data_IF_643464820418
#
_entry.id   IF_643464820418
#
_cell.length_a   1.000
_cell.length_b   1.000
_cell.length_c   1.000
_cell.angle_alpha   90.00
_cell.angle_beta   90.00
_cell.angle_gamma   90.00
#
_symmetry.space_group_name_H-M   'P 1'
#
loop_
_entity.id
_entity.type
_entity.pdbx_description
1 polymer ?
#
# COMPACT_ATOMS: atom_id res chain seq x y z
N UNK A 1 -26.28 -22.50 1.74
CA UNK A 1 -25.00 -22.33 2.72
C UNK A 1 -24.66 -23.17 4.04
N UNK A 2 -23.24 -23.46 3.81
CA UNK A 2 -22.97 -25.07 4.66
C UNK A 2 -21.46 -24.52 5.31
N UNK A 3 -21.35 -24.86 6.49
CA UNK A 3 -19.61 -25.17 7.54
C UNK A 3 -19.56 -26.43 7.62
N UNK A 4 -18.52 -26.72 7.18
CA UNK A 4 -17.94 -28.29 7.34
C UNK A 4 -16.36 -28.08 8.14
N UNK A 5 -15.85 -28.74 9.30
CA UNK A 5 -14.72 -28.81 9.70
C UNK A 5 -13.73 -30.08 9.07
N UNK A 6 -12.81 -29.75 8.90
CA UNK A 6 -11.68 -30.57 8.15
C UNK A 6 -11.49 -31.78 9.71
N UNK A 7 -11.53 -33.28 9.59
CA UNK A 7 -11.68 -34.05 10.51
C UNK A 7 -10.65 -34.21 11.49
N UNK A 8 -10.20 -34.01 12.42
CA UNK A 8 -9.37 -34.16 13.67
C UNK A 8 -8.27 -32.56 13.23
N UNK A 9 -8.74 -31.55 13.21
CA UNK A 9 -7.89 -30.59 12.52
C UNK A 9 -8.88 -29.32 13.32
N UNK A 10 -8.83 -28.23 13.75
CA UNK A 10 -9.08 -27.07 13.91
C UNK A 10 -9.41 -26.36 12.56
N UNK A 11 -9.45 -26.77 11.12
CA UNK A 11 -9.53 -25.37 10.25
C UNK A 11 -11.40 -26.33 9.55
N UNK A 12 -11.90 -24.82 9.27
CA UNK A 12 -13.04 -25.36 8.42
C UNK A 12 -13.43 -24.49 7.32
N UNK A 13 -14.14 -24.93 6.61
CA UNK A 13 -14.74 -24.93 5.56
C UNK A 13 -15.93 -23.90 5.23
N UNK A 14 -16.23 -22.65 4.67
CA UNK A 14 -17.35 -22.36 5.01
C UNK A 14 -17.98 -22.09 3.55
N UNK A 15 -19.09 -22.28 3.05
CA UNK A 15 -20.07 -21.42 1.85
C UNK A 15 -20.84 -20.94 1.84
N UNK A 16 -21.32 -19.67 1.04
CA UNK A 16 -21.78 -18.92 1.35
C UNK A 16 -23.21 -18.69 -0.18
N UNK A 17 -23.66 -18.04 -0.14
CA UNK A 17 -24.10 -17.05 -1.12
C UNK A 17 -23.83 -15.99 -2.03
N UNK A 18 -22.55 -15.59 -0.86
CA UNK A 18 -21.92 -14.93 -1.58
C UNK A 18 -21.05 -15.74 -2.99
N UNK A 19 -21.27 -17.04 -3.46
CA UNK A 19 -20.82 -17.84 -4.45
C UNK A 19 -19.29 -17.70 -4.13
N UNK A 20 -18.63 -17.52 -2.60
CA UNK A 20 -17.47 -17.99 -2.55
C UNK A 20 -17.37 -18.74 -1.53
N UNK A 21 -16.34 -19.84 -1.67
CA UNK A 21 -15.62 -20.83 -0.61
C UNK A 21 -14.65 -20.37 0.01
N UNK A 22 -15.15 -20.22 1.55
CA UNK A 22 -14.02 -19.74 2.29
C UNK A 22 -13.07 -20.76 3.39
N UNK A 23 -11.79 -20.77 3.31
CA UNK A 23 -10.79 -21.58 4.08
C UNK A 23 -10.81 -20.87 5.69
N UNK A 24 -10.92 -21.36 6.71
CA UNK A 24 -10.89 -20.33 8.09
C UNK A 24 -10.02 -21.53 8.86
N UNK A 25 -9.00 -20.88 9.57
CA UNK A 25 -8.13 -21.57 10.67
C UNK A 25 -8.87 -21.10 12.12
N UNK A 26 -9.55 -21.79 13.00
CA UNK A 26 -10.67 -21.76 13.52
C UNK A 26 -10.03 -21.28 15.12
N UNK A 27 -8.54 -21.87 15.20
CA UNK A 27 -7.47 -21.45 16.38
C UNK A 27 -7.26 -19.55 16.71
N UNK A 28 -7.35 -19.20 15.47
CA UNK A 28 -6.29 -17.65 15.00
C UNK A 28 -7.69 -17.16 14.87
N UNK A 29 -9.24 -17.94 13.99
CA UNK A 29 -10.04 -17.55 14.22
C UNK A 29 -9.83 -16.20 12.89
N UNK A 30 -8.89 -16.81 11.59
CA UNK A 30 -8.23 -15.89 10.38
C UNK A 30 -9.02 -16.64 9.31
N UNK A 31 -8.83 -15.92 8.80
CA UNK A 31 -9.80 -16.41 6.98
C UNK A 31 -8.08 -16.39 6.20
N UNK A 32 -8.00 -17.48 6.17
CA UNK A 32 -6.67 -18.29 5.44
C UNK A 32 -6.45 -18.01 3.96
N UNK A 33 -8.05 -18.39 3.14
CA UNK A 33 -8.19 -18.13 1.74
C UNK A 33 -9.55 -18.16 1.35
N UNK A 34 -9.46 -17.38 0.19
CA UNK A 34 -10.94 -17.32 -0.43
C UNK A 34 -10.96 -17.98 -2.02
N UNK A 35 -11.30 -18.59 -2.16
CA UNK A 35 -11.43 -19.92 -3.31
C UNK A 35 -12.88 -19.20 -3.88
N UNK A 36 -12.72 -18.59 -5.26
CA UNK A 36 -13.11 -17.93 -6.18
C UNK A 36 -13.63 -18.68 -7.35
N UNK A 37 -14.85 -18.84 -8.02
CA UNK A 37 -15.06 -20.38 -8.74
C UNK A 37 -16.41 -20.50 -9.63
N UNK A 38 -17.32 -20.40 -8.57
CA UNK A 38 -18.41 -20.76 -8.68
C UNK A 38 -19.06 -19.34 -8.72
N UNK A 39 -20.25 -19.73 -10.57
CA UNK A 39 -20.46 -18.52 -10.76
C UNK A 39 -22.14 -18.27 -10.06
N UNK A 40 -22.28 -19.02 -9.35
CA UNK A 40 -24.20 -18.61 -8.41
C UNK A 40 -23.98 -19.45 -6.80
N UNK A 41 -24.46 -19.22 -6.07
CA UNK A 41 -24.84 -19.99 -4.79
C UNK A 41 -24.38 -20.97 -4.37
N UNK A 42 -23.35 -21.51 -3.75
CA UNK A 42 -22.74 -22.59 -3.08
C UNK A 42 -24.34 -23.36 -1.71
N UNK A 43 -24.65 -24.62 -2.32
CA UNK A 43 -25.95 -24.94 -1.37
C UNK A 43 -24.65 -26.08 -0.36
N UNK A 44 -24.07 -27.23 -1.10
CA UNK A 44 -23.37 -28.21 -0.45
C UNK A 44 -22.56 -27.94 -0.41
N UNK A 45 -21.74 -28.57 0.69
CA UNK A 45 -20.14 -28.78 1.02
C UNK A 45 -19.67 -29.85 1.50
N UNK A 46 -18.56 -31.09 1.21
CA UNK A 46 -18.20 -32.20 1.46
C UNK A 46 -16.88 -32.09 1.94
N UNK A 47 -16.08 -32.37 2.91
CA UNK A 47 -14.85 -32.42 3.00
C UNK A 47 -14.41 -34.17 2.77
N UNK A 48 -13.21 -34.13 2.43
CA UNK A 48 -12.80 -35.51 2.91
C UNK A 48 -12.25 -36.02 3.75
N UNK A 49 -12.13 -37.36 4.30
CA UNK A 49 -12.47 -37.82 5.88
C UNK A 49 -10.67 -37.49 6.36
N UNK A 50 -9.44 -37.55 5.34
CA UNK A 50 -8.03 -37.08 5.32
C UNK A 50 -8.43 -35.79 5.19
N UNK A 51 -8.79 -34.73 4.55
CA UNK A 51 -8.76 -33.47 4.45
C UNK A 51 -8.47 -33.26 3.03
N UNK A 52 -7.91 -34.17 2.17
CA UNK A 52 -6.56 -33.70 1.10
C UNK A 52 -7.76 -33.16 0.17
N UNK A 53 -8.58 -33.28 0.04
CA UNK A 53 -10.01 -32.34 -1.18
C UNK A 53 -11.59 -31.72 -0.71
N UNK A 54 -12.00 -30.91 -1.28
CA UNK A 54 -13.26 -30.80 -0.95
C UNK A 54 -14.17 -30.67 -2.19
N UNK A 55 -15.38 -31.09 -2.11
CA UNK A 55 -16.60 -30.89 -3.39
C UNK A 55 -17.50 -30.20 -2.44
N UNK A 56 -17.67 -29.38 -3.56
CA UNK A 56 -18.64 -28.23 -3.63
C UNK A 56 -19.72 -28.21 -4.65
N UNK A 57 -20.84 -27.91 -4.46
CA UNK A 57 -22.12 -28.19 -5.41
C UNK A 57 -23.05 -26.18 -5.05
N UNK A 58 -23.19 -26.53 -6.49
CA UNK A 58 -23.54 -24.71 -6.64
C UNK A 58 -24.67 -25.18 -7.57
N UNK A 59 -25.82 -23.84 -7.28
CA UNK A 59 -26.91 -23.44 -8.09
C UNK A 59 -26.40 -23.16 -9.56
N UNK A 60 -25.46 -23.25 -10.14
CA UNK A 60 -24.88 -23.23 -11.50
C UNK A 60 -24.92 -24.44 -12.04
N UNK A 61 -25.36 -25.57 -11.53
CA UNK A 61 -25.46 -26.50 -11.90
C UNK A 61 -23.86 -27.57 -12.16
N UNK A 62 -23.33 -26.51 -11.63
CA UNK A 62 -21.59 -27.26 -11.28
C UNK A 62 -21.58 -27.97 -10.01
N UNK A 63 -20.42 -29.09 -10.19
CA UNK A 63 -19.61 -29.46 -8.94
C UNK A 63 -18.15 -29.16 -9.09
N UNK A 64 -17.76 -28.79 -7.92
CA UNK A 64 -16.01 -28.75 -8.11
C UNK A 64 -15.21 -29.33 -7.26
N UNK A 65 -14.35 -29.73 -7.37
CA UNK A 65 -13.29 -30.33 -6.73
C UNK A 65 -12.46 -29.49 -6.75
N UNK A 66 -12.25 -29.32 -5.19
CA UNK A 66 -11.29 -28.36 -4.65
C UNK A 66 -9.62 -29.06 -3.62
N UNK A 67 -8.70 -29.67 -4.50
CA UNK A 67 -7.42 -29.85 -4.26
C UNK A 67 -6.37 -29.30 -3.25
N UNK A 68 -6.09 -30.13 -2.13
CA UNK A 68 -4.86 -29.07 -1.39
C UNK A 68 -3.61 -29.56 -2.43
N UNK A 69 -3.25 -28.26 -2.61
CA UNK A 69 -1.44 -28.37 -3.60
C UNK A 69 -0.64 -27.77 -2.08
N UNK A 70 0.42 -28.53 -2.65
CA UNK A 70 1.57 -28.82 -2.25
C UNK A 70 2.43 -27.29 -1.42
N UNK A 71 2.16 -26.17 -2.52
CA UNK A 71 2.42 -25.17 -2.22
C UNK A 71 2.27 -24.27 -1.50
N UNK A 72 3.31 -23.68 -0.80
CA UNK A 72 2.94 -22.94 0.73
C UNK A 72 2.61 -21.46 0.43
N UNK A 73 0.95 -20.93 1.06
CA UNK A 73 0.25 -19.77 0.47
C UNK A 73 0.86 -18.30 1.71
N UNK A 74 1.45 -17.64 1.41
CA UNK A 74 2.16 -16.93 2.29
C UNK A 74 0.50 -16.03 2.52
N UNK A 75 -0.21 -16.23 3.48
CA UNK A 75 -1.44 -15.98 4.45
C UNK A 75 -1.32 -14.20 4.65
N UNK A 76 0.28 -13.47 4.54
CA UNK A 76 0.07 -12.16 5.01
C UNK A 76 -0.28 -11.43 3.33
N UNK A 77 0.23 -11.99 2.17
CA UNK A 77 0.15 -11.52 0.92
C UNK A 77 -1.57 -11.51 0.99
N UNK A 78 -2.24 -12.40 0.98
CA UNK A 78 -3.69 -12.23 0.91
C UNK A 78 -4.95 -11.85 1.64
N UNK A 79 -3.76 -11.25 2.64
CA UNK A 79 -4.69 -10.11 4.05
C UNK A 79 -3.92 -8.79 3.44
N UNK A 80 -2.82 -8.67 2.83
CA UNK A 80 -2.56 -7.23 1.95
C UNK A 80 -3.35 -6.87 1.12
N UNK A 81 -3.84 -8.31 -0.30
CA UNK A 81 -4.70 -7.86 -1.36
C UNK A 81 -5.63 -7.42 -0.33
N UNK A 82 -6.56 -8.38 0.13
CA UNK A 82 -7.86 -7.31 0.81
C UNK A 82 -7.91 -6.42 1.29
N UNK A 83 -6.79 -6.21 2.31
CA UNK A 83 -6.79 -4.90 2.95
C UNK A 83 -6.78 -3.62 1.69
N UNK A 84 -6.10 -3.95 0.21
CA UNK A 84 -6.24 -3.28 -0.67
C UNK A 84 -7.12 -2.90 -1.09
N UNK A 85 -8.32 -4.61 -1.63
CA UNK A 85 -9.24 -4.02 -1.97
C UNK A 85 -10.23 -3.06 -1.36
N UNK A 86 -10.53 -3.21 0.12
CA UNK A 86 -11.07 -2.56 1.06
C UNK A 86 -10.73 -0.95 1.00
N UNK A 87 -9.64 -0.96 0.84
CA UNK A 87 -9.20 0.73 0.92
C UNK A 87 -9.27 0.98 -0.44
N UNK A 88 -9.32 0.52 -1.76
CA UNK A 88 -9.59 1.46 -2.66
C UNK A 88 -11.01 1.22 -2.65
N UNK A 89 -11.99 0.42 -2.57
CA UNK A 89 -13.24 0.83 -2.20
C UNK A 89 -13.74 2.01 -1.08
N UNK A 90 -12.88 1.90 -0.45
CA UNK A 90 -13.62 3.09 0.69
C UNK A 90 -12.92 4.42 -0.13
N UNK A 91 -11.54 4.31 -0.90
CA UNK A 91 -11.24 5.45 -1.87
C UNK A 91 -12.51 5.67 -2.63
N UNK A 92 -12.76 4.92 -3.27
CA UNK A 92 -14.09 5.16 -4.34
C UNK A 92 -15.66 5.69 -3.60
N UNK A 93 -15.55 5.16 -2.41
CA UNK A 93 -16.84 5.95 -1.56
C UNK A 93 -16.80 7.43 -1.53
N UNK A 94 -15.32 7.68 -0.85
CA UNK A 94 -14.99 9.11 -0.79
C UNK A 94 -14.99 10.10 -1.59
N UNK A 95 -15.08 9.21 -3.07
CA UNK A 95 -15.14 10.49 -4.03
C UNK A 95 -16.31 10.80 -4.38
N UNK A 96 -17.40 9.45 -4.15
CA UNK A 96 -18.54 9.81 -4.68
C UNK A 96 -19.53 10.92 -3.67
N UNK A 97 -18.92 11.09 -1.73
CA UNK A 97 -19.75 11.50 -0.89
C UNK A 97 -18.50 12.91 -0.97
N UNK A 98 -18.62 14.06 -2.05
CA UNK A 98 -18.54 15.28 -1.70
C UNK A 98 -19.65 15.81 -0.62
N UNK A 99 -20.07 15.68 0.24
CA UNK A 99 -21.19 15.94 1.66
C UNK A 99 -20.87 15.28 2.85
N UNK A 100 -20.16 15.87 3.45
CA UNK A 100 -19.56 15.31 4.93
C UNK A 100 -20.49 16.12 5.96
N UNK A 101 -21.07 14.81 6.54
CA UNK A 101 -21.29 14.77 8.00
C UNK A 101 -20.14 14.05 9.03
N UNK A 102 -19.47 14.97 9.47
CA UNK A 102 -17.98 14.34 10.76
C UNK A 102 -19.39 13.16 11.53
N UNK A 103 -19.09 12.00 11.54
CA UNK A 103 -19.32 10.49 12.25
C UNK A 103 -18.47 9.35 12.65
N UNK A 104 -18.62 9.59 13.99
CA UNK A 104 -17.19 9.09 14.75
C UNK A 104 -16.66 7.61 14.65
N UNK A 105 -15.57 7.46 13.77
CA UNK A 105 -15.19 5.93 14.06
C UNK A 105 -15.21 5.72 15.29
N UNK A 106 -15.46 4.17 15.14
CA UNK A 106 -15.42 3.34 16.05
C UNK A 106 -14.14 2.96 16.81
N UNK A 107 -13.61 2.96 17.80
CA UNK A 107 -12.62 3.18 18.81
C UNK A 107 -12.03 2.00 18.80
N UNK A 108 -11.95 0.95 17.62
CA UNK A 108 -11.41 -0.43 17.87
C UNK A 108 -10.37 -0.34 16.93
N UNK A 109 -9.13 -0.27 17.24
CA UNK A 109 -8.02 -0.37 16.14
C UNK A 109 -7.30 0.51 15.77
N UNK A 110 -6.22 1.26 16.51
CA UNK A 110 -5.37 2.64 15.99
C UNK A 110 -4.67 2.19 15.07
N UNK A 111 -4.65 1.29 13.86
CA UNK A 111 -3.80 0.97 12.76
C UNK A 111 -4.04 1.65 11.17
N UNK A 112 -5.22 2.00 11.51
CA UNK A 112 -5.73 3.10 10.46
C UNK A 112 -4.79 4.50 10.24
N UNK A 113 -4.38 5.13 11.53
CA UNK A 113 -3.55 6.34 11.94
C UNK A 113 -2.11 5.90 11.01
N UNK A 114 -1.56 4.91 11.85
CA UNK A 114 0.03 4.10 10.94
C UNK A 114 0.15 4.99 9.54
N UNK A 115 -0.66 3.98 8.62
CA UNK A 115 -0.94 4.16 7.03
C UNK A 115 -1.06 5.66 6.78
N UNK A 116 -1.86 5.91 7.14
CA UNK A 116 -1.93 7.63 6.72
C UNK A 116 -0.36 8.78 6.85
N UNK A 117 -0.24 8.20 8.53
CA UNK A 117 1.24 8.90 8.66
C UNK A 117 2.37 8.68 7.89
N UNK A 118 2.46 7.46 7.31
CA UNK A 118 3.47 6.71 6.38
C UNK A 118 3.32 7.70 5.18
N UNK A 119 2.32 7.26 4.02
CA UNK A 119 2.19 8.15 3.23
C UNK A 119 2.30 9.62 3.16
N UNK A 120 1.90 10.43 3.89
CA UNK A 120 2.41 11.55 4.56
C UNK A 120 3.82 11.85 4.12
N UNK A 121 4.35 11.44 5.21
CA UNK A 121 5.89 11.28 5.42
C UNK A 121 6.74 11.00 4.06
N UNK A 122 6.35 9.99 2.93
CA UNK A 122 6.54 9.24 1.78
C UNK A 122 6.44 10.41 0.93
N UNK A 123 5.44 11.26 0.66
CA UNK A 123 5.30 12.59 0.17
C UNK A 123 6.36 13.73 0.61
N UNK A 124 6.58 13.83 1.62
CA UNK A 124 7.45 14.87 2.32
C UNK A 124 8.67 14.57 1.66
N UNK A 125 9.27 13.35 2.34
CA UNK A 125 10.89 13.12 1.85
C UNK A 125 10.90 13.19 0.31
N UNK A 126 10.09 12.81 -0.64
CA UNK A 126 9.95 12.71 -2.25
C UNK A 126 9.76 14.74 -2.33
N UNK A 127 9.26 15.34 -2.12
CA UNK A 127 9.33 16.60 -2.12
C UNK A 127 10.61 17.35 -1.76
N UNK A 128 11.61 16.77 -0.46
CA UNK A 128 12.82 17.20 0.04
C UNK A 128 14.10 16.65 -1.41
N UNK A 129 13.71 15.15 -1.91
CA UNK A 129 14.64 14.70 -2.74
C UNK A 129 14.55 15.62 -3.53
N UNK A 130 13.23 15.96 -4.44
CA UNK A 130 12.91 16.63 -5.66
C UNK A 130 13.70 18.44 -5.36
N UNK A 131 13.65 19.07 -4.33
CA UNK A 131 13.88 20.23 -3.72
C UNK A 131 15.50 19.95 -4.33
N UNK A 132 16.35 19.07 -3.58
CA UNK A 132 17.89 18.89 -3.49
C UNK A 132 18.45 18.82 -4.42
N UNK A 133 17.65 17.95 -5.50
CA UNK A 133 18.06 17.68 -6.79
C UNK A 133 17.98 18.53 -7.48
N UNK A 134 17.45 19.65 -7.42
CA UNK A 134 17.15 20.61 -7.88
C UNK A 134 18.15 21.81 -7.91
N UNK A 135 18.58 21.91 -6.59
CA UNK A 135 19.49 23.08 -5.70
C UNK A 135 20.96 22.50 -6.34
N UNK A 136 21.43 21.24 -6.31
CA UNK A 136 22.25 20.26 -7.00
C UNK A 136 22.88 20.51 -7.91
N UNK A 137 22.11 20.48 -9.36
CA UNK A 137 21.67 20.81 -10.60
C UNK A 137 22.06 22.29 -10.66
N UNK A 138 21.69 23.20 -9.79
CA UNK A 138 21.85 24.82 -10.11
C UNK A 138 23.28 25.21 -9.65
N UNK A 139 23.68 24.53 -8.26
CA UNK A 139 25.12 24.25 -8.00
C UNK A 139 25.76 24.25 -9.22
N UNK A 140 25.99 22.87 -9.71
CA UNK A 140 27.22 22.26 -10.68
C UNK A 140 27.00 23.85 -11.35
N UNK A 141 25.80 24.52 -12.62
CA UNK A 141 25.82 25.28 -12.76
C UNK A 141 26.54 26.52 -12.91
N UNK A 142 25.92 26.72 -11.77
CA UNK A 142 26.81 27.75 -10.99
C UNK A 142 28.78 28.13 -10.85
N UNK A 143 29.15 26.71 -10.37
CA UNK A 143 30.44 26.41 -10.33
C UNK A 143 31.06 26.77 -11.85
N UNK A 144 30.43 25.57 -13.02
CA UNK A 144 30.53 25.98 -14.06
C UNK A 144 31.20 27.07 -15.07
N UNK A 145 29.88 28.33 -14.16
CA UNK A 145 29.66 29.50 -14.70
C UNK A 145 30.64 30.34 -14.48
N UNK A 146 30.91 30.34 -13.00
CA UNK A 146 32.07 30.87 -12.65
C UNK A 146 33.80 30.57 -12.69
N UNK A 147 33.59 29.08 -13.25
CA UNK A 147 35.02 28.47 -14.11
C UNK A 147 35.28 28.92 -15.61
N UNK A 148 34.24 29.60 -16.44
CA UNK A 148 34.10 29.82 -17.33
C UNK A 148 34.08 31.67 -17.66
N UNK A 149 33.55 32.37 -16.76
CA UNK A 149 33.97 33.42 -16.37
C UNK A 149 35.31 33.87 -15.69
N UNK A 150 36.18 32.83 -15.06
CA UNK A 150 37.46 32.65 -14.91
C UNK A 150 38.40 32.98 -16.00
N UNK A 151 38.15 31.84 -17.64
CA UNK A 151 38.66 31.92 -18.07
C UNK A 151 38.71 32.94 -19.18
N UNK A 152 37.27 34.05 -19.08
CA UNK A 152 37.23 35.05 -20.05
C UNK A 152 36.13 35.03 -20.44
N UNK A 153 35.05 33.99 -20.57
CA UNK A 153 34.11 34.32 -21.44
C UNK A 153 32.41 34.56 -20.16
N UNK A 154 31.93 35.28 -20.85
CA UNK A 154 31.48 36.15 -20.25
C UNK A 154 29.92 35.60 -20.95
N UNK A 155 29.42 34.76 -20.51
CA UNK A 155 28.25 34.09 -20.97
C UNK A 155 26.90 34.96 -19.70
N UNK A 156 26.08 34.97 -20.21
CA UNK A 156 24.71 35.69 -18.76
C UNK A 156 24.37 34.27 -17.91
N UNK A 157 24.42 34.43 -17.10
CA UNK A 157 24.02 33.39 -16.30
C UNK A 157 22.36 33.81 -15.64
N UNK A 158 21.79 32.33 -16.82
CA UNK A 158 19.94 33.20 -16.47
C UNK A 158 19.61 32.14 -15.47
N UNK A 159 19.00 32.50 -13.90
CA UNK A 159 18.56 32.22 -12.97
C UNK A 159 17.21 30.96 -13.13
N UNK A 160 17.54 29.62 -12.75
CA UNK A 160 16.18 28.97 -12.76
C UNK A 160 15.08 29.30 -12.26
N UNK A 161 14.19 29.37 -13.15
CA UNK A 161 12.41 29.25 -12.84
C UNK A 161 12.26 28.92 -11.93
N UNK A 162 12.08 27.10 -11.70
CA UNK A 162 12.13 26.15 -11.24
C UNK A 162 12.04 27.06 -9.53
N UNK A 163 13.15 27.32 -9.16
CA UNK A 163 13.64 27.61 -7.70
C UNK A 163 12.78 29.02 -7.41
N UNK A 164 11.81 29.79 -8.06
CA UNK A 164 10.97 30.82 -7.41
C UNK A 164 11.82 32.30 -7.14
N UNK A 165 13.41 32.27 -7.80
CA UNK A 165 13.97 33.16 -7.98
C UNK A 165 14.73 33.03 -6.11
N UNK A 166 14.68 31.87 -5.69
CA UNK A 166 15.83 31.78 -4.58
C UNK A 166 17.08 31.16 -4.62
N UNK A 167 18.22 31.41 -4.01
CA UNK A 167 19.06 30.72 -3.54
C UNK A 167 18.81 28.99 -3.92
N UNK A 168 19.97 28.36 -4.19
CA UNK A 168 19.80 27.31 -3.91
C UNK A 168 19.45 26.22 -2.48
N UNK A 169 20.15 27.07 -1.43
CA UNK A 169 20.24 27.05 -0.27
C UNK A 169 18.68 27.64 0.54
N UNK A 170 18.16 28.49 0.14
CA UNK A 170 17.00 29.19 0.19
C UNK A 170 15.86 28.17 -0.41
N UNK A 171 16.20 27.42 -1.58
CA UNK A 171 15.09 26.78 -1.89
C UNK A 171 14.44 25.45 -1.06
N UNK A 172 16.13 24.94 -0.84
CA UNK A 172 15.77 23.74 0.38
C UNK A 172 15.48 24.01 1.30
N UNK A 173 16.10 25.25 1.86
CA UNK A 173 15.38 25.68 3.45
C UNK A 173 13.74 25.90 3.91
N UNK A 174 13.14 26.50 2.25
CA UNK A 174 11.57 26.34 2.07
C UNK A 174 10.85 25.31 2.20
N UNK A 175 11.60 24.24 1.40
CA UNK A 175 11.31 22.94 1.21
C UNK A 175 10.96 22.19 2.75
N UNK A 176 12.04 22.48 3.30
CA UNK A 176 12.18 21.74 4.63
C UNK A 176 11.29 22.53 5.85
N UNK A 177 11.27 24.09 5.61
CA UNK A 177 9.72 24.99 6.19
C UNK A 177 8.73 24.11 6.16
N UNK A 178 8.54 23.74 5.00
CA UNK A 178 6.75 23.30 4.70
C UNK A 178 6.50 22.17 5.45
N UNK A 179 7.64 21.10 5.82
CA UNK A 179 6.88 20.02 6.39
C UNK A 179 6.18 20.31 7.47
N UNK A 180 5.85 19.78 8.31
CA UNK A 180 5.04 18.87 10.14
C UNK A 180 6.76 18.68 10.90
N UNK A 181 6.51 19.68 11.94
CA UNK A 181 7.56 19.34 12.65
C UNK A 181 7.56 17.49 13.56
N UNK A 182 6.78 17.19 13.09
CA UNK A 182 6.27 15.55 13.92
C UNK A 182 7.06 14.35 12.94
N UNK A 183 6.70 14.65 11.58
CA UNK A 183 7.33 14.35 10.29
C UNK A 183 9.03 14.28 9.97
N UNK A 184 9.77 15.73 10.09
CA UNK A 184 10.55 16.05 10.26
C UNK A 184 11.76 15.11 10.58
N UNK A 185 11.59 14.41 11.64
CA UNK A 185 12.64 13.06 12.12
C UNK A 185 12.51 12.47 11.32
N UNK A 186 11.33 11.24 10.83
CA UNK A 186 10.99 10.35 10.17
C UNK A 186 11.72 10.81 8.70
N UNK A 187 11.05 11.69 8.21
CA UNK A 187 11.47 12.23 6.39
C UNK A 187 13.14 12.33 6.21
N UNK A 188 13.84 12.91 7.15
CA UNK A 188 15.38 12.94 7.36
C UNK A 188 15.89 11.13 7.83
N UNK A 189 15.66 10.23 7.96
CA UNK A 189 16.17 9.18 8.73
C UNK A 189 15.91 8.52 7.04
N UNK A 190 15.00 8.81 6.29
CA UNK A 190 14.72 8.39 5.35
C UNK A 190 15.15 8.16 3.88
N UNK A 191 15.86 9.72 3.66
CA UNK A 191 16.47 10.75 2.82
C UNK A 191 18.09 10.10 3.33
N UNK A 192 18.64 9.99 4.24
CA UNK A 192 19.82 8.63 4.95
C UNK A 192 19.91 7.32 3.81
N UNK A 193 19.08 6.98 4.41
CA UNK A 193 18.77 5.54 3.50
C UNK A 193 19.13 5.19 2.31
N UNK A 194 17.92 6.51 1.45
CA UNK A 194 18.27 6.51 0.05
C UNK A 194 20.13 7.47 -0.68
N UNK A 195 20.10 8.26 0.58
CA UNK A 195 21.60 8.64 0.08
C UNK A 195 22.53 7.49 -0.11
N UNK A 196 22.74 6.82 0.40
CA UNK A 196 23.79 5.46 0.02
C UNK A 196 23.32 4.50 -1.22
N UNK A 197 22.26 4.42 -1.48
CA UNK A 197 21.91 4.05 -2.96
C UNK A 197 22.40 4.84 -4.11
N UNK A 198 22.68 6.03 -3.61
CA UNK A 198 23.21 6.84 -4.96
C UNK A 198 24.49 7.08 -5.11
N UNK A 199 25.65 6.66 -4.26
CA UNK A 199 26.99 6.56 -3.95
C UNK A 199 27.16 5.23 -4.62
#
# INVERSE_FOLDING_TARGET
MDVQFVHNTHYMFSAGKDRLLKYWDADKFELLLTLEGHHAAVWCLAVSNRGDFVVTGSHDRSIRRWDRTEEPFFIEEEKEKRLEEIFEAYMDDTFEDRHVPKEELPEEGAVALAGKRTLETLTATDSIIDALEVAEVELKRIVEHEEEQARGKVAEFQPNLIMLGLSPSGYVHRALSNISTNDLEQTLLLIEHYAWDLL
#
